data_IF_720914372056
#
_entry.id   IF_720914372056
#
_cell.length_a   1.000
_cell.length_b   1.000
_cell.length_c   1.000
_cell.angle_alpha   90.00
_cell.angle_beta   90.00
_cell.angle_gamma   90.00
#
_symmetry.space_group_name_H-M   'P 1'
#
loop_
_entity.id
_entity.type
_entity.pdbx_description
1 polymer ?
#
# COMPACT_ATOMS: atom_id res chain seq x y z
N UNK A 1 6.57 11.11 -16.54
CA UNK A 1 5.59 10.95 -16.85
C UNK A 1 4.66 10.82 -15.77
N UNK A 2 3.87 11.17 -14.76
CA UNK A 2 2.78 11.42 -13.27
C UNK A 2 2.79 9.70 -13.12
N UNK A 3 3.69 9.47 -11.80
CA UNK A 3 3.14 8.55 -11.32
C UNK A 3 2.02 8.95 -9.98
N UNK A 4 1.01 8.75 -10.43
CA UNK A 4 -0.36 8.81 -9.47
C UNK A 4 0.12 8.42 -8.32
N UNK A 5 0.25 9.32 -7.45
CA UNK A 5 0.94 8.73 -6.11
C UNK A 5 -0.32 8.02 -5.08
N UNK A 6 -0.25 7.03 -5.04
CA UNK A 6 -1.88 6.88 -4.03
C UNK A 6 -1.59 7.27 -2.58
N UNK A 7 -2.41 7.25 -1.64
CA UNK A 7 -2.48 7.51 -0.32
C UNK A 7 -3.21 6.28 0.32
N UNK A 8 -1.64 5.69 1.03
CA UNK A 8 -2.03 4.34 1.56
C UNK A 8 -2.97 4.18 2.69
N UNK A 9 -3.02 5.65 3.25
CA UNK A 9 -3.98 5.68 4.26
C UNK A 9 -5.89 6.04 4.51
N UNK A 10 -5.57 6.96 3.44
CA UNK A 10 -6.76 7.22 2.44
C UNK A 10 -7.20 6.56 1.46
N UNK A 11 -6.62 6.09 1.04
CA UNK A 11 -6.74 4.75 -0.52
C UNK A 11 -7.93 3.64 -0.36
N UNK A 12 -8.65 3.37 -1.25
CA UNK A 12 -9.51 2.73 -0.98
C UNK A 12 -8.91 0.73 -1.67
N UNK A 13 -9.25 -0.15 -1.39
CA UNK A 13 -8.68 -1.20 -1.62
C UNK A 13 -8.25 -1.39 -3.22
N UNK A 14 -9.30 -0.68 -3.76
CA UNK A 14 -9.22 -0.28 -5.55
C UNK A 14 -8.47 -0.05 -5.68
N UNK A 15 -8.24 1.70 -5.06
CA UNK A 15 -6.69 1.97 -5.46
C UNK A 15 -5.61 1.53 -5.45
N UNK A 16 -5.06 1.14 -4.06
CA UNK A 16 -4.22 0.53 -3.85
C UNK A 16 -4.03 -1.00 -4.78
N UNK A 17 -4.70 -1.52 -5.19
CA UNK A 17 -4.69 -2.82 -6.38
C UNK A 17 -4.53 -1.82 -7.63
N UNK A 18 -4.37 -0.45 -7.73
CA UNK A 18 -3.89 0.52 -9.12
C UNK A 18 -2.41 -0.04 -8.82
N UNK A 19 -1.66 -0.05 -7.79
CA UNK A 19 -0.55 -0.21 -7.35
C UNK A 19 0.78 -1.05 -8.17
N UNK A 20 1.78 -1.45 -8.80
CA UNK A 20 2.16 -2.39 -9.37
C UNK A 20 2.79 -3.12 -8.47
N UNK A 21 2.54 -4.54 -8.61
CA UNK A 21 2.65 -5.72 -7.59
C UNK A 21 1.68 -5.58 -6.47
N UNK A 22 0.88 -4.35 -6.03
CA UNK A 22 -0.46 -4.69 -4.95
C UNK A 22 -1.77 -5.88 -6.35
N UNK A 23 -2.26 -6.69 -5.16
CA UNK A 23 -2.85 -7.31 -5.92
C UNK A 23 -4.68 -7.00 -4.82
N UNK A 24 -5.33 -7.63 -5.19
CA UNK A 24 -6.42 -7.79 -4.05
C UNK A 24 -6.32 -8.22 -2.71
N UNK A 25 -5.90 -9.00 -2.66
CA UNK A 25 -5.44 -9.65 -1.31
C UNK A 25 -4.57 -9.16 -0.75
N UNK A 26 -3.32 -8.60 -1.00
CA UNK A 26 -2.57 -7.14 -0.74
C UNK A 26 -3.13 -6.56 -0.42
N UNK A 27 -4.10 -5.87 -0.91
CA UNK A 27 -5.44 -4.15 -1.16
C UNK A 27 -6.03 -4.61 0.37
N UNK A 28 -6.89 -6.06 0.48
CA UNK A 28 -7.68 -6.06 1.25
C UNK A 28 -6.59 -5.95 2.44
N UNK A 29 -5.63 -6.86 2.64
CA UNK A 29 -4.75 -6.91 3.95
C UNK A 29 -4.31 -5.53 4.69
N UNK A 30 -4.11 -4.25 3.45
CA UNK A 30 -4.12 -2.88 3.88
C UNK A 30 -5.05 -2.40 4.51
N UNK A 31 -6.02 -2.63 4.22
CA UNK A 31 -6.74 -2.09 4.76
C UNK A 31 -7.86 -3.10 5.96
N UNK A 32 -7.24 -4.20 6.25
CA UNK A 32 -7.18 -4.83 7.33
C UNK A 32 -6.57 -4.19 8.51
N UNK A 33 -5.11 -4.45 8.42
CA UNK A 33 -3.97 -4.08 8.43
C UNK A 33 -4.09 -2.67 9.48
N UNK A 34 -4.66 -1.37 8.58
CA UNK A 34 -4.55 -0.09 9.02
C UNK A 34 -5.72 0.11 10.01
N UNK A 35 -7.13 -0.76 9.49
CA UNK A 35 -7.78 -1.17 11.00
C UNK A 35 -7.55 -1.70 11.73
N UNK A 36 -6.83 -2.47 12.01
CA UNK A 36 -5.90 -3.19 13.12
C UNK A 36 -5.04 -2.34 13.96
N UNK A 37 -3.97 -2.03 13.60
CA UNK A 37 -2.87 -1.65 13.88
C UNK A 37 -2.76 0.30 13.67
N UNK A 38 -3.53 0.64 12.91
CA UNK A 38 -3.73 1.93 12.33
C UNK A 38 -2.81 2.47 11.58
N UNK A 39 -2.73 4.30 11.12
CA UNK A 39 -2.39 4.72 9.82
C UNK A 39 -1.16 4.04 9.89
N UNK A 40 -0.49 4.01 8.13
CA UNK A 40 0.84 3.86 7.97
C UNK A 40 1.47 4.97 8.14
N UNK A 41 3.02 4.97 8.82
CA UNK A 41 3.68 6.56 9.14
C UNK A 41 4.43 6.66 7.64
N UNK A 42 4.68 5.57 6.92
CA UNK A 42 5.87 5.27 5.54
C UNK A 42 5.01 4.66 4.50
N UNK A 43 5.66 4.63 3.07
CA UNK A 43 5.51 3.51 2.54
C UNK A 43 5.95 2.12 2.63
N UNK A 44 7.48 2.23 3.53
CA UNK A 44 7.62 1.02 3.83
C UNK A 44 6.51 0.10 5.15
N UNK A 45 5.98 1.31 5.67
CA UNK A 45 5.17 0.05 6.98
C UNK A 45 4.13 -1.05 6.40
N UNK A 46 3.86 -0.66 5.05
CA UNK A 46 3.18 -1.68 4.22
C UNK A 46 3.74 -3.06 4.14
N UNK A 47 5.12 -2.98 4.16
CA UNK A 47 5.59 -4.14 4.27
C UNK A 47 5.54 -5.02 5.89
N UNK A 48 5.06 -4.79 7.63
CA UNK A 48 4.04 -5.23 8.16
C UNK A 48 2.74 -6.38 8.01
N UNK A 49 2.49 -6.06 6.69
CA UNK A 49 0.90 -6.38 5.89
C UNK A 49 1.50 -7.74 5.51
N UNK A 50 0.98 -9.16 6.09
CA UNK A 50 1.37 -10.28 5.86
C UNK A 50 1.15 -10.29 3.58
N UNK A 51 2.05 -10.78 3.23
CA UNK A 51 1.84 -10.81 1.60
C UNK A 51 2.55 -9.62 0.68
N UNK A 52 3.01 -8.58 1.63
CA UNK A 52 3.75 -7.46 0.89
C UNK A 52 5.10 -7.55 1.38
N UNK A 53 5.71 -7.91 0.62
CA UNK A 53 7.67 -8.52 0.78
C UNK A 53 8.10 -7.06 0.21
N UNK A 54 9.38 -7.21 0.40
CA UNK A 54 10.51 -5.94 -0.38
C UNK A 54 10.25 -5.86 -1.58
N UNK A 55 10.25 -6.87 -2.14
CA UNK A 55 9.96 -6.94 -3.60
C UNK A 55 9.07 -6.24 -4.12
N UNK A 56 8.07 -6.54 -3.36
CA UNK A 56 6.49 -5.25 -4.04
C UNK A 56 6.91 -4.06 -3.35
N UNK A 57 6.76 -3.58 -2.11
CA UNK A 57 7.69 -2.32 -1.91
C UNK A 57 8.44 -1.54 -2.87
N UNK A 58 9.45 -2.22 -3.00
CA UNK A 58 10.60 -1.63 -4.11
C UNK A 58 9.56 -1.39 -5.62
N UNK A 59 8.66 -2.26 -6.17
CA UNK A 59 7.67 -2.03 -7.23
C UNK A 59 6.41 -0.62 -7.38
N UNK A 60 6.32 -0.33 -6.13
CA UNK A 60 5.25 0.66 -5.61
C UNK A 60 6.04 1.89 -5.07
N UNK A 61 7.16 1.83 -4.26
CA UNK A 61 7.78 2.91 -3.69
C UNK A 61 7.56 4.01 -3.75
N UNK A 62 7.94 4.15 -5.28
CA UNK A 62 7.69 5.44 -5.89
C UNK A 62 6.40 6.07 -5.93
N UNK A 63 5.66 5.60 -5.88
CA UNK A 63 4.28 5.61 -6.47
C UNK A 63 3.15 5.40 -5.43
N UNK A 64 3.41 5.21 -4.02
CA UNK A 64 3.08 5.74 -2.52
C UNK A 64 2.91 7.02 -2.20
N UNK A 65 2.12 7.47 -1.35
CA UNK A 65 2.01 8.63 -0.48
C UNK A 65 1.96 7.95 0.98
N UNK A 66 1.99 8.98 2.17
CA UNK A 66 1.82 9.08 3.22
C UNK A 66 1.39 10.53 3.64
N UNK A 67 0.08 10.38 3.95
CA UNK A 67 -0.45 12.01 3.96
C UNK A 67 1.13 12.96 5.17
#
# INVERSE_FOLDING_TARGET
MSSARVNINTASAADLENLPGIGPSKAAAIAEDRSANGPFATCQDLGRVAGIGPATLANFGSACVTQ
#
